data_IF_104816617756
#
_entry.id   IF_104816617756
#
_cell.length_a   1.000
_cell.length_b   1.000
_cell.length_c   1.000
_cell.angle_alpha   90.00
_cell.angle_beta   90.00
_cell.angle_gamma   90.00
#
_symmetry.space_group_name_H-M   'P 1'
#
loop_
_entity.id
_entity.type
_entity.pdbx_description
1 polymer ?
#
# COMPACT_ATOMS: atom_id res chain seq x y z
N UNK A 1 -34.56 -31.84 -25.65
CA UNK A 1 -34.96 -30.94 -24.36
C UNK A 1 -33.72 -31.50 -23.94
N UNK A 2 -33.00 -30.83 -23.39
CA UNK A 2 -31.95 -31.38 -22.77
C UNK A 2 -31.35 -30.32 -21.75
N UNK A 3 -31.83 -30.81 -20.23
CA UNK A 3 -31.66 -29.87 -18.94
C UNK A 3 -30.04 -29.80 -18.71
N UNK A 4 -30.04 -28.28 -18.82
CA UNK A 4 -28.36 -27.44 -18.37
C UNK A 4 -28.85 -27.17 -16.43
N UNK A 5 -28.30 -28.13 -15.82
CA UNK A 5 -27.99 -27.67 -14.57
C UNK A 5 -26.93 -26.90 -14.36
N UNK A 6 -26.75 -25.37 -13.14
CA UNK A 6 -25.94 -24.54 -13.51
C UNK A 6 -25.14 -25.35 -12.20
N UNK A 7 -23.69 -25.12 -12.59
CA UNK A 7 -22.51 -25.34 -11.04
C UNK A 7 -22.30 -24.27 -10.68
N UNK A 8 -22.81 -23.78 -9.58
CA UNK A 8 -22.79 -22.94 -9.10
C UNK A 8 -21.44 -22.70 -7.13
N UNK A 9 -19.94 -22.63 -7.86
CA UNK A 9 -19.28 -23.22 -6.86
C UNK A 9 -19.43 -21.43 -6.26
N UNK A 10 -19.61 -21.30 -4.71
CA UNK A 10 -19.82 -20.40 -4.19
C UNK A 10 -18.12 -20.47 -2.70
N UNK A 11 -17.12 -19.95 -3.50
CA UNK A 11 -15.88 -20.01 -2.96
C UNK A 11 -15.82 -18.56 -1.55
N UNK A 12 -16.68 -18.73 -0.44
CA UNK A 12 -16.18 -17.28 -0.03
C UNK A 12 -15.60 -17.59 1.08
N UNK A 13 -14.50 -17.20 0.73
CA UNK A 13 -12.92 -17.59 1.91
C UNK A 13 -13.54 -16.13 2.93
N UNK A 14 -13.32 -17.17 4.36
CA UNK A 14 -13.51 -16.59 5.71
C UNK A 14 -12.50 -15.52 5.83
N UNK A 15 -12.98 -13.88 6.70
CA UNK A 15 -12.14 -12.98 6.92
C UNK A 15 -11.92 -13.53 8.45
N UNK A 16 -10.31 -13.97 8.74
CA UNK A 16 -10.23 -14.10 10.17
C UNK A 16 -9.86 -12.72 10.64
N UNK A 17 -10.60 -12.54 11.59
CA UNK A 17 -10.96 -11.45 12.61
C UNK A 17 -9.44 -11.95 13.89
N UNK A 18 -7.92 -11.72 13.81
CA UNK A 18 -7.27 -10.92 14.32
C UNK A 18 -8.03 -10.57 16.10
N UNK A 19 -8.57 -11.28 17.19
CA UNK A 19 -8.42 -10.80 18.33
C UNK A 19 -7.37 -10.40 18.78
N UNK A 20 -6.36 -9.31 19.16
CA UNK A 20 -5.39 -8.71 20.31
C UNK A 20 -5.80 -9.05 21.35
N UNK A 21 -4.73 -10.03 21.70
CA UNK A 21 -4.79 -10.47 23.45
C UNK A 21 -3.42 -9.35 24.05
N UNK A 22 -3.77 -8.39 24.50
CA UNK A 22 -2.94 -7.65 25.59
C UNK A 22 -2.39 -8.33 26.70
N UNK A 23 -1.34 -8.27 26.93
CA UNK A 23 -0.97 -8.61 28.42
C UNK A 23 -0.58 -7.90 29.12
N UNK A 24 -1.68 -8.39 30.34
CA UNK A 24 -2.06 -7.96 31.32
C UNK A 24 -0.37 -7.38 32.41
N UNK A 25 0.04 -6.53 32.81
CA UNK A 25 1.31 -6.13 33.43
C UNK A 25 0.77 -5.89 35.03
N UNK A 26 0.82 -6.66 35.79
CA UNK A 26 0.61 -5.94 37.11
C UNK A 26 1.55 -5.77 38.12
N UNK A 27 1.79 -4.47 38.32
CA UNK A 27 2.24 -3.94 39.26
C UNK A 27 2.10 -4.04 41.05
N UNK A 28 3.17 -4.37 41.19
CA UNK A 28 3.16 -3.98 42.91
C UNK A 28 4.81 -5.04 43.59
N UNK A 29 4.84 -4.03 44.56
CA UNK A 29 5.92 -3.86 45.42
C UNK A 29 7.20 -4.89 45.18
N UNK A 30 8.05 -4.67 45.80
CA UNK A 30 8.66 -3.68 47.58
C UNK A 30 10.00 -3.53 47.41
N UNK A 31 10.02 -2.24 48.52
CA UNK A 31 11.63 -2.37 48.91
C UNK A 31 12.12 -2.91 49.78
N UNK A 32 13.84 -3.33 49.64
CA UNK A 32 14.56 -3.76 50.68
C UNK A 32 16.13 -2.71 50.25
N UNK A 33 16.86 -2.16 51.15
CA UNK A 33 18.37 -1.64 51.59
C UNK A 33 19.26 -3.25 51.16
N UNK A 34 20.50 -2.60 50.95
CA UNK A 34 21.84 -3.63 51.25
C UNK A 34 22.90 -4.00 50.37
N UNK A 35 23.95 -3.33 50.53
CA UNK A 35 25.51 -3.23 50.49
C UNK A 35 25.83 -4.35 49.07
N UNK A 36 26.79 -4.31 48.84
CA UNK A 36 28.40 -4.25 48.04
C UNK A 36 28.16 -5.34 47.20
N UNK A 37 28.94 -5.11 46.35
CA UNK A 37 30.55 -5.52 45.69
C UNK A 37 30.82 -5.95 44.34
N UNK A 38 31.48 -5.41 43.29
CA UNK A 38 32.11 -5.80 42.06
C UNK A 38 31.50 -6.88 41.28
N UNK A 39 31.20 -6.71 39.80
CA UNK A 39 32.10 -7.46 38.86
C UNK A 39 31.05 -6.79 37.45
N UNK A 40 32.66 -6.51 36.67
CA UNK A 40 32.33 -6.67 35.29
C UNK A 40 31.14 -6.34 34.29
N UNK A 41 31.26 -5.28 33.29
CA UNK A 41 29.64 -5.48 32.21
C UNK A 41 30.22 -5.85 31.33
N UNK A 42 30.21 -7.71 30.79
CA UNK A 42 29.89 -8.02 29.74
C UNK A 42 28.58 -8.13 29.41
N UNK A 43 28.58 -7.40 28.01
CA UNK A 43 27.22 -7.26 26.99
C UNK A 43 25.99 -7.53 27.15
N UNK A 44 25.20 -6.69 26.44
CA UNK A 44 23.36 -6.58 26.19
C UNK A 44 23.63 -7.47 24.93
N UNK A 45 22.83 -8.46 24.31
CA UNK A 45 22.63 -9.60 23.38
C UNK A 45 21.97 -8.65 22.62
N UNK A 46 22.17 -8.58 21.18
CA UNK A 46 21.49 -8.20 20.15
C UNK A 46 20.18 -8.42 20.60
N UNK A 47 18.79 -7.63 20.23
CA UNK A 47 17.80 -8.38 20.04
C UNK A 47 17.39 -8.34 18.34
N UNK A 48 17.57 -9.75 18.35
CA UNK A 48 17.19 -10.21 17.15
C UNK A 48 15.63 -9.77 16.74
N UNK A 49 15.32 -8.40 15.81
CA UNK A 49 13.43 -8.34 15.45
C UNK A 49 13.48 -9.59 14.51
N UNK A 50 12.45 -9.65 15.19
CA UNK A 50 11.56 -11.35 14.22
C UNK A 50 10.74 -10.78 13.61
N UNK A 51 11.29 -11.09 12.07
CA UNK A 51 10.72 -10.31 10.86
C UNK A 51 9.84 -11.21 10.55
N UNK A 52 8.30 -10.67 11.01
CA UNK A 52 7.17 -11.25 10.84
C UNK A 52 6.84 -11.22 9.05
N UNK A 53 7.48 -12.47 8.57
CA UNK A 53 7.09 -12.49 7.03
C UNK A 53 5.84 -12.68 7.53
N UNK A 54 4.34 -12.08 6.43
CA UNK A 54 3.17 -12.04 6.32
C UNK A 54 2.70 -12.94 5.30
N UNK A 55 2.57 -14.02 5.17
CA UNK A 55 2.16 -15.41 4.55
C UNK A 55 0.79 -14.41 3.17
N UNK A 56 1.27 -14.32 2.13
CA UNK A 56 0.27 -13.69 1.28
C UNK A 56 0.23 -15.43 0.55
N UNK A 57 -0.81 -15.49 0.04
CA UNK A 57 -0.82 -16.84 -0.64
C UNK A 57 -0.49 -17.16 -2.43
N UNK A 58 0.83 -18.01 -2.22
CA UNK A 58 1.67 -18.26 -2.89
C UNK A 58 1.21 -19.11 -4.55
N UNK A 59 0.36 -18.19 -5.07
CA UNK A 59 -0.12 -18.69 -6.29
C UNK A 59 1.18 -18.44 -7.04
N UNK A 60 1.83 -19.01 -7.35
CA UNK A 60 3.29 -19.05 -8.08
C UNK A 60 3.20 -18.66 -9.38
N UNK A 61 2.42 -17.70 -10.33
CA UNK A 61 1.87 -17.95 -11.61
C UNK A 61 2.79 -16.07 -11.78
N UNK A 62 3.34 -15.60 -11.15
CA UNK A 62 3.84 -14.23 -11.46
C UNK A 62 4.78 -13.64 -10.84
N UNK A 63 5.92 -14.94 -10.08
CA UNK A 63 7.42 -15.12 -9.33
C UNK A 63 8.49 -15.51 -10.02
N UNK A 64 8.39 -14.10 -11.21
CA UNK A 64 9.89 -13.79 -11.71
C UNK A 64 11.05 -13.30 -10.88
N UNK A 65 11.81 -13.83 -11.01
CA UNK A 65 13.30 -13.37 -10.32
C UNK A 65 13.71 -12.33 -10.67
N UNK A 66 13.65 -12.43 -12.37
CA UNK A 66 14.23 -11.23 -13.41
C UNK A 66 13.27 -10.05 -12.59
N UNK A 67 13.86 -8.74 -12.18
CA UNK A 67 12.82 -7.55 -12.12
C UNK A 67 12.37 -7.20 -13.21
N UNK A 68 10.89 -6.74 -13.20
CA UNK A 68 10.03 -6.17 -14.28
C UNK A 68 10.75 -4.94 -15.03
N UNK A 69 10.48 -4.70 -16.46
CA UNK A 69 11.50 -4.02 -17.52
C UNK A 69 10.64 -2.44 -16.96
N UNK A 70 11.64 -1.32 -16.77
CA UNK A 70 11.18 -0.37 -16.65
C UNK A 70 9.79 -0.05 -17.80
N UNK A 71 8.50 0.99 -17.38
CA UNK A 71 7.25 1.12 -17.92
C UNK A 71 7.78 2.19 -18.68
N UNK A 72 7.64 2.35 -20.38
CA UNK A 72 7.97 3.31 -20.84
C UNK A 72 6.95 4.62 -20.46
N UNK A 73 7.55 5.82 -19.96
CA UNK A 73 6.80 6.59 -19.87
C UNK A 73 7.53 7.89 -20.98
N UNK A 74 6.62 8.39 -21.94
CA UNK A 74 7.32 9.25 -23.23
C UNK A 74 6.95 10.60 -21.93
N UNK A 75 7.54 11.59 -22.34
CA UNK A 75 7.69 13.08 -21.90
C UNK A 75 5.90 13.76 -22.43
N UNK A 76 5.39 13.64 -23.69
CA UNK A 76 4.06 14.28 -23.90
C UNK A 76 3.32 13.61 -22.59
N UNK A 77 3.43 11.68 -22.46
CA UNK A 77 2.19 11.22 -21.62
C UNK A 77 2.32 12.22 -19.85
N UNK A 78 3.82 12.12 -19.71
CA UNK A 78 4.51 12.50 -18.36
C UNK A 78 3.56 13.79 -18.22
N UNK A 79 3.65 14.75 -18.79
CA UNK A 79 3.11 16.07 -19.28
C UNK A 79 1.47 16.12 -19.29
N UNK A 80 0.94 15.70 -19.68
CA UNK A 80 -0.28 15.27 -20.07
C UNK A 80 -1.00 15.34 -18.85
N UNK A 81 -0.17 13.87 -17.98
CA UNK A 81 -0.58 13.41 -16.38
C UNK A 81 -0.56 14.56 -15.59
N UNK A 82 0.43 15.15 -15.82
CA UNK A 82 0.77 16.72 -14.60
C UNK A 82 -0.07 17.41 -15.00
N UNK A 83 -0.15 17.95 -15.72
CA UNK A 83 -1.39 18.91 -15.69
C UNK A 83 -3.21 18.78 -15.46
N UNK A 84 -3.23 17.32 -16.20
CA UNK A 84 -4.62 16.92 -15.46
C UNK A 84 -4.58 16.90 -13.78
N UNK A 85 -3.31 16.50 -13.28
CA UNK A 85 -3.04 16.04 -11.97
C UNK A 85 -3.71 17.48 -11.20
N UNK A 86 -2.64 18.59 -11.67
CA UNK A 86 -2.29 20.11 -11.19
C UNK A 86 -4.12 21.03 -11.26
N UNK A 87 -4.49 19.94 -12.93
CA UNK A 87 -5.77 21.19 -12.43
C UNK A 87 -7.16 19.92 -11.21
N UNK A 88 -6.54 18.96 -11.00
CA UNK A 88 -7.43 18.23 -10.01
C UNK A 88 -7.29 18.69 -8.50
N UNK A 89 -6.08 18.91 -8.51
CA UNK A 89 -5.98 19.63 -6.82
C UNK A 89 -5.97 21.21 -6.66
N UNK A 90 -6.19 21.87 -8.44
CA UNK A 90 -6.65 23.26 -7.55
C UNK A 90 -8.14 23.26 -7.85
N UNK A 91 -9.03 22.35 -8.61
CA UNK A 91 -9.92 21.81 -8.13
C UNK A 91 -10.58 21.38 -6.71
N UNK A 92 -9.91 20.82 -6.26
CA UNK A 92 -10.01 19.86 -4.67
C UNK A 92 -8.87 19.86 -4.29
N UNK A 93 -8.41 20.47 -3.34
CA UNK A 93 -7.28 20.84 -2.44
C UNK A 93 -6.95 19.31 -2.24
N UNK A 94 -7.32 18.57 -1.61
CA UNK A 94 -7.23 17.09 -0.92
C UNK A 94 -8.21 16.20 -1.97
N UNK A 95 -7.24 15.34 -3.14
CA UNK A 95 -7.18 14.01 -3.82
C UNK A 95 -6.81 12.50 -3.24
N UNK A 96 -7.09 12.01 -3.72
CA UNK A 96 -7.21 10.03 -3.24
C UNK A 96 -6.76 9.63 -4.79
N UNK A 97 -5.59 9.54 -5.20
CA UNK A 97 -5.53 8.49 -6.22
C UNK A 97 -5.33 6.80 -5.90
N UNK A 98 -5.61 5.71 -7.06
CA UNK A 98 -5.65 4.81 -6.68
C UNK A 98 -4.86 4.35 -7.98
N UNK A 99 -3.43 4.19 -7.78
CA UNK A 99 -2.57 3.36 -8.65
C UNK A 99 -3.20 1.95 -9.07
N UNK A 100 -2.85 1.70 -10.30
CA UNK A 100 -3.66 0.26 -11.25
C UNK A 100 -2.58 0.18 -11.72
N UNK A 101 -1.50 -1.23 -11.57
CA UNK A 101 -0.31 -2.07 -12.09
C UNK A 101 -0.56 -3.09 -12.45
N UNK A 102 -0.52 -3.54 -13.48
CA UNK A 102 -0.59 -4.96 -14.00
C UNK A 102 0.26 -5.54 -13.10
N UNK A 103 0.23 -6.68 -12.45
CA UNK A 103 0.82 -7.89 -11.08
C UNK A 103 1.97 -8.03 -11.36
N UNK A 104 2.76 -8.62 -13.16
CA UNK A 104 3.62 -8.66 -13.45
C UNK A 104 4.71 -7.67 -13.95
N UNK A 105 4.47 -6.17 -13.63
CA UNK A 105 5.23 -5.32 -13.63
C UNK A 105 5.62 -4.71 -11.90
N UNK A 106 5.31 -5.72 -11.08
CA UNK A 106 5.14 -5.36 -9.63
C UNK A 106 6.07 -6.41 -9.33
N UNK A 107 7.62 -6.22 -8.40
CA UNK A 107 7.97 -6.95 -7.46
C UNK A 107 7.32 -7.60 -6.23
N UNK A 108 6.81 -8.51 -6.25
CA UNK A 108 5.93 -9.50 -5.44
C UNK A 108 7.27 -9.18 -4.00
N UNK A 109 8.31 -9.65 -3.92
CA UNK A 109 9.25 -9.72 -2.86
C UNK A 109 9.35 -8.11 -2.40
N UNK A 110 9.12 -7.25 -2.91
CA UNK A 110 9.14 -5.88 -2.10
C UNK A 110 8.17 -4.75 -3.01
N UNK A 111 7.13 -5.26 -3.10
CA UNK A 111 5.70 -4.80 -3.47
C UNK A 111 5.88 -2.96 -3.34
N UNK A 112 5.81 -2.64 -2.12
CA UNK A 112 5.96 -1.16 -1.42
C UNK A 112 7.14 -0.40 -3.03
N UNK A 113 8.37 -1.05 -2.75
CA UNK A 113 9.28 -0.45 -3.04
C UNK A 113 9.32 -0.52 -4.49
N UNK A 114 8.79 -1.58 -5.29
CA UNK A 114 8.67 -1.54 -6.38
C UNK A 114 7.53 -0.76 -7.55
N UNK A 115 6.32 -0.32 -6.74
CA UNK A 115 5.22 0.15 -7.10
C UNK A 115 5.83 2.18 -7.06
N UNK A 116 6.34 2.26 -5.97
CA UNK A 116 6.94 3.52 -5.42
C UNK A 116 7.97 4.29 -6.52
N UNK A 117 9.00 3.13 -7.11
CA UNK A 117 10.04 3.16 -7.91
C UNK A 117 8.86 2.94 -9.09
N UNK A 118 7.92 2.96 -9.87
CA UNK A 118 7.30 2.20 -11.31
C UNK A 118 6.68 3.98 -11.06
N UNK A 119 6.04 5.13 -9.89
CA UNK A 119 5.56 6.08 -9.97
C UNK A 119 6.44 6.70 -9.78
N UNK A 120 7.49 6.93 -9.52
CA UNK A 120 8.38 7.91 -9.10
C UNK A 120 8.87 9.28 -9.49
N UNK A 121 8.48 9.04 -10.97
CA UNK A 121 8.60 9.86 -11.94
C UNK A 121 7.26 11.25 -11.85
N UNK A 122 6.49 10.84 -11.38
CA UNK A 122 4.64 11.43 -11.02
C UNK A 122 5.32 11.85 -9.58
N UNK A 123 5.88 10.80 -8.63
CA UNK A 123 5.72 12.02 -7.00
C UNK A 123 6.61 12.55 -6.75
N UNK A 124 7.90 12.44 -7.66
CA UNK A 124 8.94 13.31 -7.42
C UNK A 124 8.55 14.89 -8.26
N UNK A 125 8.06 15.01 -9.24
CA UNK A 125 6.94 16.10 -9.57
C UNK A 125 6.39 16.52 -8.66
N UNK A 126 5.18 15.65 -7.93
CA UNK A 126 4.29 16.34 -7.30
C UNK A 126 4.29 16.48 -6.22
N UNK A 127 5.57 15.60 -5.27
CA UNK A 127 6.15 16.12 -3.78
C UNK A 127 6.44 17.54 -3.76
N UNK A 128 6.93 18.00 -5.18
CA UNK A 128 7.39 19.67 -4.97
C UNK A 128 7.07 20.55 -4.12
N UNK A 129 5.34 20.34 -4.21
CA UNK A 129 4.49 21.62 -3.57
C UNK A 129 3.65 21.20 -2.85
N UNK A 130 3.23 19.77 -3.27
CA UNK A 130 2.13 19.21 -2.38
C UNK A 130 2.68 17.68 -1.16
N UNK A 131 1.66 17.42 -0.01
CA UNK A 131 1.80 16.54 0.83
C UNK A 131 1.58 15.35 -0.08
N UNK A 132 2.25 14.15 -0.18
CA UNK A 132 1.91 13.01 -0.57
C UNK A 132 2.56 11.83 -0.04
N UNK A 133 0.69 10.72 0.78
CA UNK A 133 1.07 10.13 1.42
C UNK A 133 0.66 8.82 1.29
N UNK A 134 1.53 8.06 0.95
CA UNK A 134 1.33 6.67 0.24
C UNK A 134 0.81 5.54 1.54
N UNK A 135 -0.94 5.17 1.53
CA UNK A 135 -1.59 4.87 2.66
C UNK A 135 -1.64 3.22 2.50
N UNK A 136 -1.99 2.42 1.47
CA UNK A 136 -1.54 0.88 1.39
C UNK A 136 -1.16 0.49 -0.13
N UNK A 137 -0.94 -0.56 -0.20
CA UNK A 137 -0.55 -1.49 -1.25
C UNK A 137 -1.30 -2.79 -1.04
N UNK A 138 -2.37 -2.82 -2.33
CA UNK A 138 -2.92 -4.51 -2.40
C UNK A 138 -2.62 -5.13 -3.42
N UNK A 139 -2.13 -5.99 -3.41
CA UNK A 139 -1.86 -7.05 -4.42
C UNK A 139 -3.00 -8.05 -4.71
N UNK A 140 -3.29 -8.17 -5.95
CA UNK A 140 -4.42 -9.23 -6.45
C UNK A 140 -3.85 -10.05 -7.57
N UNK A 141 -4.78 -11.03 -7.98
CA UNK A 141 -4.11 -11.68 -9.04
C UNK A 141 -3.95 -11.00 -10.61
N UNK A 142 -4.99 -9.96 -10.57
CA UNK A 142 -5.12 -9.48 -11.57
C UNK A 142 -4.62 -8.61 -11.87
N UNK A 143 -4.44 -7.56 -10.34
CA UNK A 143 -3.88 -6.13 -10.52
C UNK A 143 -3.13 -6.05 -9.26
N UNK A 144 -2.37 -4.59 -9.18
CA UNK A 144 -1.86 -4.33 -7.73
C UNK A 144 -2.36 -2.87 -7.59
N UNK A 145 -2.80 -2.98 -6.38
CA UNK A 145 -3.36 -1.31 -6.33
C UNK A 145 -2.45 -0.71 -5.62
N UNK A 146 -2.04 0.68 -5.39
CA UNK A 146 -1.98 1.61 -4.21
C UNK A 146 -2.67 2.65 -3.60
N UNK A 147 -2.69 2.96 -3.23
CA UNK A 147 -3.70 4.22 -2.33
C UNK A 147 -2.73 5.41 -2.19
N UNK A 148 -2.91 6.29 -3.07
CA UNK A 148 -2.08 7.52 -2.59
C UNK A 148 -2.97 8.97 -2.04
N UNK A 149 -2.63 9.61 -1.12
CA UNK A 149 -3.51 10.74 -0.91
C UNK A 149 -2.59 12.12 -0.92
N UNK A 150 -2.85 12.79 -1.85
CA UNK A 150 -3.14 14.51 -2.02
C UNK A 150 -3.10 15.31 -0.93
N UNK A 151 -2.39 16.03 0.12
CA UNK A 151 -2.29 17.55 0.63
C UNK A 151 -3.51 16.82 1.90
N UNK A 152 -3.51 15.55 2.27
CA UNK A 152 -4.06 15.23 3.66
C UNK A 152 -3.33 15.43 4.76
N UNK A 153 -3.10 16.58 4.92
CA UNK A 153 -2.07 17.28 6.07
C UNK A 153 -2.44 16.42 7.36
N UNK A 154 -3.55 15.64 7.69
CA UNK A 154 -4.62 15.44 8.96
C UNK A 154 -4.65 14.03 8.85
N UNK A 155 -4.03 12.87 7.92
CA UNK A 155 -3.89 11.91 7.88
C UNK A 155 -2.93 11.46 9.32
N UNK A 156 -4.18 10.71 9.97
CA UNK A 156 -3.42 9.45 10.84
C UNK A 156 -3.95 8.26 10.40
N UNK A 157 -3.31 7.19 10.48
CA UNK A 157 -3.53 5.93 10.13
C UNK A 157 -4.03 5.38 11.35
N UNK A 158 -3.69 5.59 12.52
CA UNK A 158 -4.93 4.83 13.79
C UNK A 158 -5.87 5.77 13.74
N UNK A 159 -6.44 6.66 13.46
CA UNK A 159 -7.64 7.28 13.48
C UNK A 159 -8.56 7.34 12.14
N UNK A 160 -7.46 6.77 10.72
CA UNK A 160 -8.73 7.30 9.99
C UNK A 160 -9.39 5.86 9.35
N UNK A 161 -9.99 4.96 10.09
CA UNK A 161 -11.20 4.04 10.09
C UNK A 161 -11.98 4.92 10.73
N UNK A 162 -12.31 5.99 11.50
CA UNK A 162 -13.29 6.70 11.93
C UNK A 162 -13.37 7.98 10.89
N UNK A 163 -12.73 8.57 10.37
CA UNK A 163 -12.92 9.58 9.20
C UNK A 163 -13.84 9.15 8.18
N UNK A 164 -14.73 10.05 7.67
CA UNK A 164 -15.88 9.47 7.06
C UNK A 164 -15.85 11.02 6.01
N UNK A 165 -15.04 11.41 5.70
CA UNK A 165 -14.37 12.34 4.79
C UNK A 165 -14.64 11.36 3.07
N UNK A 166 -14.88 12.49 2.26
CA UNK A 166 -15.58 11.59 0.87
C UNK A 166 -14.57 12.50 -0.01
N UNK A 167 -13.27 11.58 -0.51
CA UNK A 167 -12.45 12.45 -1.38
C UNK A 167 -12.83 12.15 -2.44
N UNK A 168 -12.49 12.88 -3.24
CA UNK A 168 -12.91 12.75 -4.89
C UNK A 168 -11.65 12.12 -5.36
N UNK A 169 -11.63 10.63 -6.13
CA UNK A 169 -10.66 9.61 -6.13
C UNK A 169 -10.33 9.61 -7.87
N UNK A 170 -9.12 9.44 -8.27
CA UNK A 170 -8.51 9.44 -9.18
C UNK A 170 -7.82 8.39 -9.18
N UNK A 171 -7.50 7.59 -10.77
CA UNK A 171 -7.04 6.65 -11.12
C UNK A 171 -5.76 6.99 -12.36
N UNK A 172 -4.53 6.42 -11.32
CA UNK A 172 -3.42 6.40 -12.17
C UNK A 172 -3.05 5.08 -12.76
N UNK A 173 -3.10 4.73 -14.08
CA UNK A 173 -3.23 3.43 -14.35
C UNK A 173 -2.08 2.85 -15.79
N UNK A 174 -1.88 1.94 -15.47
CA UNK A 174 -1.28 1.34 -16.66
C UNK A 174 -1.90 0.34 -17.39
N UNK A 175 -2.27 0.75 -18.72
CA UNK A 175 -2.42 -0.49 -19.56
C UNK A 175 -1.82 -1.48 -19.85
N UNK A 176 -2.52 -2.73 -18.94
CA UNK A 176 -1.83 -4.07 -19.09
C UNK A 176 -1.04 -4.86 -20.63
N UNK A 177 -1.60 -4.25 -21.61
CA UNK A 177 -1.35 -4.65 -23.26
C UNK A 177 -0.10 -3.97 -23.34
N UNK A 178 -0.55 -2.42 -23.76
CA UNK A 178 0.29 -1.32 -24.22
C UNK A 178 1.09 -0.78 -23.68
N UNK A 179 1.28 -1.14 -22.18
CA UNK A 179 2.11 -0.48 -20.95
C UNK A 179 1.77 0.95 -20.77
N UNK A 180 0.80 1.76 -21.60
CA UNK A 180 0.54 2.96 -21.48
C UNK A 180 -0.30 3.59 -20.12
N UNK A 181 0.30 4.58 -19.63
CA UNK A 181 -0.29 5.23 -18.63
C UNK A 181 -1.71 6.39 -18.89
N UNK A 182 -2.45 5.88 -17.55
CA UNK A 182 -3.82 6.98 -17.89
C UNK A 182 -3.85 7.55 -16.88
N UNK A 183 -4.30 8.82 -16.64
CA UNK A 183 -4.91 9.53 -15.18
C UNK A 183 -6.41 10.32 -15.65
N UNK A 184 -7.27 9.90 -14.74
CA UNK A 184 -8.99 9.69 -14.93
C UNK A 184 -9.34 10.38 -13.54
N UNK A 185 -10.14 10.92 -13.29
CA UNK A 185 -11.46 11.14 -12.23
C UNK A 185 -12.27 9.69 -12.07
N UNK A 186 -12.72 9.17 -11.17
CA UNK A 186 -13.58 8.06 -11.39
C UNK A 186 -15.01 8.92 -10.51
N UNK A 187 -15.75 8.64 -11.35
CA UNK A 187 -17.03 9.07 -10.95
C UNK A 187 -17.77 7.50 -10.31
N UNK A 188 -17.88 7.26 -9.15
CA UNK A 188 -18.32 6.89 -8.53
C UNK A 188 -20.62 7.01 -8.94
N UNK A 189 -21.11 5.57 -9.66
CA UNK A 189 -22.30 5.85 -10.40
C UNK A 189 -22.72 5.11 -8.51
N UNK A 190 -23.22 6.54 -8.43
CA UNK A 190 -24.82 5.89 -6.60
C UNK A 190 -26.00 5.09 -7.56
#
# INVERSE_FOLDING_TARGET
MDDIHPLVDDHRTPLQIIESTKPYVDSSSETVDGATAKEDPSNPASQTTKITTTNYPTNSIYRSKVPPPPIPLDTSTQSRINQNFQTAITETPTIRIIVDIPPHLVDWSNPIASITTTISSFLSHWEKQNKVNLLAVEMQSRHTYAAIEINNYEYDFQTAHKQTFVFPVYVLKVARRSLKWRFYRVRLRM
#
